data_IF_599589669389
#
_entry.id   IF_599589669389
#
_cell.length_a   1.000
_cell.length_b   1.000
_cell.length_c   1.000
_cell.angle_alpha   90.00
_cell.angle_beta   90.00
_cell.angle_gamma   90.00
#
_symmetry.space_group_name_H-M   'P 1'
#
loop_
_entity.id
_entity.type
_entity.pdbx_description
1 polymer ?
#
# COMPACT_ATOMS: atom_id res chain seq x y z
N UNK A 1 -26.22 -48.13 30.70
CA UNK A 1 -25.36 -48.30 30.38
C UNK A 1 -25.49 -47.84 28.81
N UNK A 2 -26.04 -48.02 27.87
CA UNK A 2 -26.51 -47.22 26.87
C UNK A 2 -26.49 -45.76 26.75
N UNK A 3 -27.38 -45.12 27.13
CA UNK A 3 -27.58 -43.83 27.70
C UNK A 3 -26.48 -43.05 28.34
N UNK A 4 -25.60 -43.76 28.98
CA UNK A 4 -24.29 -43.43 30.08
C UNK A 4 -23.15 -42.56 28.58
N UNK A 5 -23.25 -44.18 27.30
CA UNK A 5 -22.21 -43.81 25.89
C UNK A 5 -22.82 -42.96 25.26
N UNK A 6 -23.98 -42.88 25.38
CA UNK A 6 -24.46 -41.67 24.40
C UNK A 6 -24.14 -40.10 24.77
N UNK A 7 -24.17 -39.93 25.84
CA UNK A 7 -23.79 -38.92 26.76
C UNK A 7 -22.24 -38.40 26.29
N UNK A 8 -21.53 -39.24 26.45
CA UNK A 8 -19.81 -39.53 26.46
C UNK A 8 -19.50 -38.91 24.87
N UNK A 9 -20.27 -39.44 23.85
CA UNK A 9 -20.22 -38.75 22.51
C UNK A 9 -20.38 -38.02 22.47
N UNK A 10 -21.51 -37.53 22.90
CA UNK A 10 -22.50 -35.58 22.52
C UNK A 10 -20.73 -34.70 23.16
N UNK A 11 -20.22 -35.28 24.61
CA UNK A 11 -18.87 -34.57 25.19
C UNK A 11 -17.61 -34.63 24.31
N UNK A 12 -17.34 -35.35 24.04
CA UNK A 12 -16.33 -35.16 22.82
C UNK A 12 -16.75 -34.98 21.35
N UNK A 13 -17.66 -34.65 21.31
CA UNK A 13 -17.66 -33.81 19.55
C UNK A 13 -17.55 -32.22 20.27
N UNK A 14 -17.83 -32.06 20.90
CA UNK A 14 -18.17 -30.03 21.41
C UNK A 14 -16.55 -29.93 21.60
N UNK A 15 -15.39 -30.83 22.13
CA UNK A 15 -14.40 -30.26 21.89
C UNK A 15 -13.11 -30.04 20.88
N UNK A 16 -13.83 -30.70 19.84
CA UNK A 16 -13.02 -30.46 18.43
C UNK A 16 -13.38 -29.04 17.28
N UNK A 17 -13.14 -27.66 19.17
CA UNK A 17 -13.07 -26.07 18.12
C UNK A 17 -11.52 -26.49 17.59
N UNK A 18 -11.15 -26.60 16.43
CA UNK A 18 -10.15 -25.74 15.53
C UNK A 18 -10.08 -24.62 15.93
N UNK A 19 -9.07 -24.67 17.35
CA UNK A 19 -8.42 -23.43 17.52
C UNK A 19 -7.84 -22.57 16.47
N UNK A 20 -8.12 -21.94 15.98
CA UNK A 20 -7.24 -20.90 14.70
C UNK A 20 -6.37 -20.41 15.10
N UNK A 21 -5.20 -20.88 15.16
CA UNK A 21 -3.64 -20.53 15.59
C UNK A 21 -3.71 -19.01 14.51
N UNK A 22 -3.66 -18.23 15.49
CA UNK A 22 -3.49 -16.98 14.36
C UNK A 22 -1.54 -17.05 13.64
N UNK A 23 -1.88 -17.32 12.14
CA UNK A 23 -0.82 -17.27 11.68
C UNK A 23 -0.58 -15.81 10.98
N UNK A 24 1.26 -15.82 11.28
CA UNK A 24 1.85 -14.40 10.90
C UNK A 24 1.72 -14.61 9.11
N UNK A 25 0.57 -14.08 8.72
CA UNK A 25 0.85 -13.71 6.90
C UNK A 25 1.60 -12.64 6.34
N UNK A 26 2.11 -12.78 5.44
CA UNK A 26 3.07 -11.62 4.98
C UNK A 26 2.53 -10.85 3.72
N UNK A 27 2.85 -9.99 3.75
CA UNK A 27 2.28 -9.16 2.84
C UNK A 27 3.38 -7.55 2.20
N UNK A 28 3.42 -7.96 1.11
CA UNK A 28 4.11 -6.86 0.89
C UNK A 28 3.30 -5.70 -0.42
N UNK A 29 3.15 -4.15 0.39
CA UNK A 29 2.50 -3.38 -0.97
C UNK A 29 3.06 -2.53 -1.39
N UNK A 30 2.82 -1.88 -2.32
CA UNK A 30 3.80 -1.09 -3.38
C UNK A 30 2.95 0.40 -4.07
N UNK A 31 3.20 1.06 -3.93
CA UNK A 31 2.62 2.41 -4.64
C UNK A 31 3.22 2.89 -6.10
N UNK A 32 2.69 3.11 -7.22
CA UNK A 32 3.02 3.49 -8.40
C UNK A 32 2.19 4.16 -8.60
N UNK A 33 2.76 5.26 -9.54
CA UNK A 33 2.33 6.25 -10.35
C UNK A 33 1.48 5.49 -11.38
N UNK A 34 -0.02 6.15 -11.39
CA UNK A 34 -0.65 5.92 -12.17
C UNK A 34 0.16 5.86 -13.51
N UNK A 35 0.20 4.54 -14.73
CA UNK A 35 0.63 5.14 -16.09
C UNK A 35 2.34 5.55 -16.32
N UNK A 36 3.00 5.40 -14.51
CA UNK A 36 4.47 5.60 -14.47
C UNK A 36 4.97 4.38 -13.99
N UNK A 37 6.15 4.84 -13.17
CA UNK A 37 7.13 4.37 -12.31
C UNK A 37 6.48 3.73 -10.88
N UNK A 38 7.38 3.43 -10.19
CA UNK A 38 6.74 2.92 -8.68
C UNK A 38 7.05 4.17 -7.64
N UNK A 39 6.67 4.29 -6.68
CA UNK A 39 6.95 5.82 -5.75
C UNK A 39 7.98 5.17 -5.24
N UNK A 40 9.37 5.48 -5.57
CA UNK A 40 10.36 5.59 -4.66
C UNK A 40 10.52 6.14 -3.22
N UNK A 41 11.37 5.88 -2.59
CA UNK A 41 11.71 6.51 -1.01
C UNK A 41 11.69 8.48 -0.90
N UNK A 42 12.76 9.24 -2.46
CA UNK A 42 12.00 10.36 -1.87
C UNK A 42 10.89 11.00 -2.15
N UNK A 43 9.81 10.72 -3.02
CA UNK A 43 8.64 10.75 -3.06
C UNK A 43 8.09 10.50 -1.93
N UNK A 44 8.11 9.48 -1.07
CA UNK A 44 7.90 8.66 -0.25
C UNK A 44 5.95 8.03 -0.35
N UNK A 45 5.46 7.15 0.21
CA UNK A 45 4.31 6.54 -0.06
C UNK A 45 4.16 6.01 1.77
N UNK A 46 3.24 6.69 2.25
CA UNK A 46 2.52 6.08 3.38
C UNK A 46 1.87 4.89 3.33
N UNK A 47 1.79 3.73 4.03
CA UNK A 47 0.82 2.68 3.95
C UNK A 47 0.12 2.54 4.94
N UNK A 48 -1.38 2.05 5.01
CA UNK A 48 -1.78 1.95 6.22
C UNK A 48 -2.99 1.23 5.86
N UNK A 49 -2.88 -0.23 6.69
CA UNK A 49 -3.61 -1.33 6.87
C UNK A 49 -4.53 -1.29 7.62
N UNK A 50 -5.84 -1.29 7.11
CA UNK A 50 -7.08 -1.74 8.24
C UNK A 50 -7.35 -2.93 8.15
N UNK A 51 -8.29 -3.51 9.66
CA UNK A 51 -9.52 -4.45 9.23
C UNK A 51 -10.30 -3.29 8.57
N UNK A 52 -10.63 -4.46 8.10
CA UNK A 52 -12.38 -3.35 6.88
C UNK A 52 -13.27 -3.36 7.71
N UNK A 53 -13.69 -4.17 8.72
CA UNK A 53 -14.79 -4.65 9.57
C UNK A 53 -15.51 -3.45 10.60
N UNK A 54 -13.68 -3.26 10.95
CA UNK A 54 -13.55 -2.63 12.54
C UNK A 54 -12.66 -1.42 12.67
N UNK A 55 -12.10 -0.83 11.45
CA UNK A 55 -11.07 0.06 11.22
C UNK A 55 -9.62 0.08 11.96
N UNK A 56 -10.05 -0.99 12.66
CA UNK A 56 -8.48 -1.38 13.23
C UNK A 56 -7.20 -0.72 12.55
N UNK A 57 -6.02 -0.51 12.90
CA UNK A 57 -4.77 -0.39 12.15
C UNK A 57 -4.23 -1.50 12.22
N UNK A 58 -3.82 -2.84 11.21
CA UNK A 58 -3.21 -3.86 11.60
C UNK A 58 -1.77 -4.06 11.13
N UNK A 59 -1.27 -2.61 10.57
CA UNK A 59 0.05 -2.33 9.87
C UNK A 59 0.32 -0.91 9.52
N UNK A 60 1.37 -0.37 9.88
CA UNK A 60 1.63 1.23 8.95
C UNK A 60 3.10 1.38 8.94
N UNK A 61 3.24 2.27 8.17
CA UNK A 61 4.94 2.41 7.33
C UNK A 61 4.98 3.16 6.04
N UNK A 62 6.32 3.62 5.81
CA UNK A 62 6.19 3.78 4.51
C UNK A 62 7.51 2.94 3.22
N UNK A 63 6.81 2.66 1.85
CA UNK A 63 7.74 2.67 1.21
C UNK A 63 9.12 2.60 1.25
N UNK A 64 10.04 1.70 0.88
CA UNK A 64 11.53 1.89 0.95
C UNK A 64 11.77 1.37 -0.41
N UNK A 65 13.32 2.40 -1.35
CA UNK A 65 13.71 1.78 -2.52
C UNK A 65 13.57 2.26 -3.37
N UNK A 66 14.09 1.87 -4.57
CA UNK A 66 13.81 2.73 -5.54
C UNK A 66 12.57 2.48 -6.28
N UNK A 67 13.00 3.34 -8.01
CA UNK A 67 11.45 3.28 -8.86
C UNK A 67 11.14 2.25 -9.59
N UNK A 68 12.18 1.17 -9.20
CA UNK A 68 12.00 0.25 -10.22
C UNK A 68 12.56 0.14 -11.10
N UNK A 69 13.00 -1.01 -12.50
CA UNK A 69 13.70 -0.74 -13.54
C UNK A 69 12.66 0.32 -14.61
N UNK A 70 13.53 0.93 -15.16
CA UNK A 70 12.61 1.96 -16.12
C UNK A 70 12.70 1.41 -17.72
N UNK A 71 13.13 0.69 -17.77
CA UNK A 71 13.30 -0.10 -19.40
C UNK A 71 12.17 -1.07 -19.51
N UNK A 72 11.96 -2.19 -18.26
CA UNK A 72 11.15 -3.12 -17.47
C UNK A 72 9.71 -2.67 -17.53
N UNK A 73 9.55 -1.57 -16.93
CA UNK A 73 8.40 -0.90 -16.84
C UNK A 73 7.87 0.13 -18.03
N UNK A 74 8.95 0.91 -18.06
CA UNK A 74 8.37 2.06 -19.29
C UNK A 74 8.78 1.63 -20.63
N UNK A 75 9.17 0.93 -21.41
CA UNK A 75 9.99 0.67 -22.67
C UNK A 75 9.62 -0.60 -23.62
N UNK A 76 9.90 -1.55 -22.57
CA UNK A 76 9.13 -3.03 -23.09
C UNK A 76 7.88 -3.15 -22.90
N UNK A 77 7.00 -3.92 -23.74
CA UNK A 77 5.61 -4.38 -23.74
C UNK A 77 5.40 -5.19 -22.90
N UNK A 78 4.15 -4.96 -22.32
CA UNK A 78 3.49 -5.49 -20.97
C UNK A 78 3.02 -6.71 -21.46
N UNK A 79 3.34 -7.98 -20.42
CA UNK A 79 3.14 -9.20 -20.65
C UNK A 79 2.00 -9.03 -19.06
N UNK A 80 0.81 -10.22 -19.59
CA UNK A 80 -0.18 -10.56 -18.60
C UNK A 80 0.96 -10.98 -17.81
N UNK A 81 0.74 -11.08 -16.19
CA UNK A 81 1.46 -11.39 -15.14
C UNK A 81 2.91 -11.07 -15.26
N UNK A 82 3.49 -10.25 -16.29
CA UNK A 82 4.52 -9.90 -16.20
C UNK A 82 4.83 -9.03 -14.77
N UNK A 83 5.92 -9.65 -14.45
CA UNK A 83 6.84 -8.73 -12.92
C UNK A 83 7.62 -7.40 -13.37
N UNK A 84 7.30 -6.63 -12.64
CA UNK A 84 7.69 -5.29 -13.12
C UNK A 84 8.14 -4.49 -11.35
N UNK A 85 7.84 -5.34 -10.71
CA UNK A 85 8.79 -4.74 -9.16
C UNK A 85 10.03 -4.73 -8.95
N UNK A 86 10.72 -5.30 -9.56
CA UNK A 86 12.57 -5.39 -9.50
C UNK A 86 12.75 -3.86 -9.01
N UNK A 87 13.86 -3.39 -8.14
CA UNK A 87 14.41 -2.52 -7.21
C UNK A 87 13.04 -1.69 -7.09
N UNK A 88 11.57 -2.07 -7.08
CA UNK A 88 10.88 -1.10 -6.74
C UNK A 88 10.42 -0.91 -5.71
N UNK A 89 10.73 0.55 -4.76
CA UNK A 89 10.16 0.41 -3.21
C UNK A 89 8.77 -0.04 -2.68
N UNK A 90 9.32 -0.85 -1.75
CA UNK A 90 8.19 -1.71 -0.92
C UNK A 90 8.19 -1.38 0.62
N UNK A 91 6.60 -1.50 0.97
CA UNK A 91 6.57 -1.62 2.29
C UNK A 91 6.18 -3.03 2.55
N UNK A 92 6.63 -3.84 3.18
CA UNK A 92 6.91 -5.44 3.38
C UNK A 92 6.77 -5.60 5.68
N UNK A 93 5.64 -6.14 5.31
CA UNK A 93 4.99 -6.70 6.86
C UNK A 93 4.60 -7.85 6.84
N UNK A 94 4.56 -8.66 8.25
CA UNK A 94 3.69 -9.82 8.47
C UNK A 94 1.98 -9.55 9.95
N UNK A 95 1.56 -10.04 9.04
CA UNK A 95 -0.25 -9.40 9.88
C UNK A 95 -0.95 -10.78 10.63
N UNK A 96 -0.52 -10.47 12.22
CA UNK A 96 -1.01 -12.26 12.20
C UNK A 96 -2.70 -11.90 12.22
N UNK A 97 -3.27 -13.39 11.80
CA UNK A 97 -4.48 -13.42 11.33
C UNK A 97 -4.89 -14.89 11.59
N UNK A 98 -6.04 -15.38 12.01
CA UNK A 98 -6.53 -16.19 12.86
C UNK A 98 -7.86 -16.53 11.30
N UNK A 99 -8.29 -15.87 11.20
CA UNK A 99 -9.19 -16.15 10.00
C UNK A 99 -9.00 -15.36 8.86
N UNK A 100 -9.80 -15.74 7.57
CA UNK A 100 -9.92 -14.95 5.87
C UNK A 100 -10.02 -13.62 6.44
N UNK A 101 -9.76 -12.53 6.35
CA UNK A 101 -9.68 -11.06 6.98
C UNK A 101 -9.64 -10.25 5.67
N UNK A 102 -11.01 -9.48 5.08
CA UNK A 102 -10.74 -8.20 4.31
C UNK A 102 -10.26 -7.28 4.91
N UNK A 103 -9.04 -6.25 4.28
CA UNK A 103 -8.24 -5.16 4.78
C UNK A 103 -8.54 -4.47 3.79
N UNK A 104 -8.38 -3.16 4.36
CA UNK A 104 -8.37 -1.76 3.57
C UNK A 104 -6.78 -1.56 3.71
N UNK A 105 -6.39 -1.27 2.23
CA UNK A 105 -5.22 -0.55 2.69
C UNK A 105 -4.86 0.66 1.85
N UNK A 106 -4.33 1.52 2.60
CA UNK A 106 -4.91 2.83 2.21
C UNK A 106 -3.01 3.27 1.44
N UNK A 107 -3.02 4.07 0.72
CA UNK A 107 -1.38 4.76 0.28
C UNK A 107 -1.71 5.94 -0.16
N UNK A 108 -1.24 7.06 0.73
CA UNK A 108 -0.89 8.51 0.78
C UNK A 108 0.51 8.95 0.29
N UNK A 109 0.52 9.55 -1.26
CA UNK A 109 1.77 10.00 -2.10
C UNK A 109 1.62 11.14 -2.85
N UNK A 110 2.66 11.64 -2.92
CA UNK A 110 3.10 11.72 -2.06
C UNK A 110 3.77 12.03 -1.13
N UNK A 111 4.51 11.27 -0.07
CA UNK A 111 4.32 11.83 1.39
C UNK A 111 5.36 12.82 1.70
N UNK A 112 6.61 12.99 0.82
CA UNK A 112 6.94 14.32 1.34
C UNK A 112 6.46 15.68 0.62
N UNK A 113 5.70 16.09 -0.48
CA UNK A 113 5.21 16.78 -0.22
C UNK A 113 3.27 16.76 -0.14
N UNK A 114 3.10 17.23 1.12
CA UNK A 114 2.14 16.99 1.67
C UNK A 114 0.86 17.68 1.04
N UNK A 115 1.02 18.97 0.32
CA UNK A 115 0.23 19.60 -0.34
C UNK A 115 -0.87 19.51 -1.76
N UNK A 116 0.43 18.05 -2.09
CA UNK A 116 0.36 17.41 -3.16
C UNK A 116 -0.27 15.82 -3.19
N UNK A 117 -0.51 15.17 -1.44
CA UNK A 117 -0.23 13.90 -1.12
C UNK A 117 -2.19 13.42 -1.47
N UNK A 118 -2.24 12.70 -2.34
CA UNK A 118 -3.48 11.88 -2.94
C UNK A 118 -3.44 10.36 -2.08
N UNK A 119 -4.65 10.42 -1.51
CA UNK A 119 -5.10 9.01 -0.76
C UNK A 119 -5.61 7.99 -2.06
N UNK A 120 -5.34 7.06 -2.44
CA UNK A 120 -5.88 5.60 -2.95
C UNK A 120 -6.20 4.76 -2.08
N UNK A 121 -6.82 3.81 -2.23
CA UNK A 121 -7.19 2.33 -0.95
C UNK A 121 -7.79 1.76 -2.10
N UNK A 122 -7.19 0.75 -1.48
CA UNK A 122 -7.93 -0.59 -2.13
C UNK A 122 -8.27 -1.49 -0.96
N UNK A 123 -9.12 -2.75 -2.05
CA UNK A 123 -9.38 -4.17 -0.52
C UNK A 123 -9.30 -5.09 -1.13
N UNK A 124 -8.42 -5.94 0.36
CA UNK A 124 -7.79 -7.68 -0.90
C UNK A 124 -8.20 -8.29 0.66
N UNK A 125 -8.56 -9.68 0.44
CA UNK A 125 -8.84 -10.90 1.28
C UNK A 125 -7.01 -11.14 2.13
N UNK A 126 -6.81 -11.14 2.70
CA UNK A 126 -5.78 -12.09 3.32
C UNK A 126 -6.70 -13.47 4.24
N UNK A 127 -5.80 -14.02 3.51
CA UNK A 127 -5.91 -15.83 4.08
C UNK A 127 -4.72 -16.46 4.95
N UNK A 128 -5.05 -16.51 5.81
CA UNK A 128 -3.94 -17.05 7.05
C UNK A 128 -2.94 -18.22 6.44
N UNK A 129 -1.71 -18.00 6.59
CA UNK A 129 -0.67 -18.31 6.10
C UNK A 129 -0.50 -18.81 4.55
N UNK A 130 -1.68 -17.82 4.09
CA UNK A 130 -1.36 -17.64 2.23
C UNK A 130 -0.43 -16.09 2.07
N UNK A 131 0.62 -15.92 1.90
CA UNK A 131 1.71 -14.97 1.73
C UNK A 131 1.03 -13.80 0.11
N UNK A 132 0.93 -12.89 0.48
CA UNK A 132 1.05 -12.10 -0.99
C UNK A 132 2.59 -11.05 -1.03
N UNK A 133 3.70 -11.93 -1.04
CA UNK A 133 4.63 -11.59 -1.78
C UNK A 133 5.42 -11.64 -3.09
N UNK A 134 6.60 -11.36 -3.48
CA UNK A 134 7.11 -11.18 -4.81
C UNK A 134 6.75 -9.99 -5.29
N UNK A 135 5.64 -9.63 -6.55
CA UNK A 135 4.77 -9.20 -7.02
C UNK A 135 3.93 -8.02 -6.16
N UNK A 136 3.50 -8.82 -4.96
CA UNK A 136 2.96 -7.83 -3.98
C UNK A 136 1.76 -7.06 -4.35
N UNK A 137 1.00 -6.24 -3.69
CA UNK A 137 -0.02 -5.48 -3.66
C UNK A 137 0.13 -3.97 -4.44
N UNK A 138 0.51 -3.46 -5.89
CA UNK A 138 0.67 -2.46 -5.94
C UNK A 138 -0.81 -1.99 -5.87
N UNK A 139 -0.74 -0.56 -5.64
CA UNK A 139 -1.72 -0.15 -5.77
C UNK A 139 -1.39 1.71 -6.54
N UNK A 140 -2.36 1.74 -7.28
CA UNK A 140 -1.83 2.63 -8.45
C UNK A 140 -2.54 4.43 -7.85
N UNK A 141 -1.45 5.02 -7.53
CA UNK A 141 -2.04 6.28 -6.92
C UNK A 141 -2.05 7.41 -8.56
N UNK A 142 -2.39 7.93 -8.82
CA UNK A 142 -3.02 9.38 -9.80
C UNK A 142 -2.51 10.62 -9.43
N UNK A 143 -2.03 11.32 -10.30
CA UNK A 143 -1.66 12.84 -10.34
C UNK A 143 -0.48 13.41 -10.56
N UNK A 144 -0.38 14.46 -9.53
CA UNK A 144 0.99 15.12 -10.11
C UNK A 144 1.68 15.58 -8.76
N UNK A 145 2.94 15.80 -8.69
CA UNK A 145 3.88 16.49 -7.46
C UNK A 145 3.92 17.80 -8.28
N UNK A 146 3.51 18.79 -7.58
CA UNK A 146 3.98 20.14 -8.26
C UNK A 146 4.55 21.22 -6.88
N UNK A 147 6.08 20.83 -7.71
CA UNK A 147 6.99 21.83 -6.86
C UNK A 147 7.19 23.67 -7.62
N UNK A 148 6.43 24.39 -6.83
CA UNK A 148 6.73 25.91 -7.06
C UNK A 148 7.91 26.72 -6.36
N UNK A 149 9.12 26.95 -7.20
CA UNK A 149 9.60 27.71 -7.37
C UNK A 149 9.94 28.93 -7.58
N UNK A 150 9.05 30.19 -8.09
CA UNK A 150 9.09 31.36 -7.66
C UNK A 150 7.65 31.34 -8.00
N UNK A 151 7.04 32.46 -7.26
CA UNK A 151 8.17 33.74 -6.44
C UNK A 151 8.60 33.70 -5.16
N UNK A 152 9.65 33.51 -5.14
CA UNK A 152 10.31 33.79 -3.72
C UNK A 152 10.21 34.54 -3.13
N UNK A 153 10.96 36.29 -4.06
CA UNK A 153 10.19 37.28 -2.91
C UNK A 153 9.87 38.40 -4.68
N UNK A 154 8.87 39.01 -4.49
CA UNK A 154 8.40 39.60 -5.27
C UNK A 154 8.82 41.08 -5.04
N UNK A 155 9.76 42.29 -5.85
CA UNK A 155 9.81 43.67 -5.86
C UNK A 155 8.71 44.41 -6.39
N UNK A 156 8.80 45.88 -5.47
CA UNK A 156 7.15 46.55 -6.67
C UNK A 156 7.95 47.69 -6.89
N UNK A 157 8.18 48.14 -8.25
CA UNK A 157 8.49 49.36 -9.42
C UNK A 157 7.73 50.25 -9.65
N UNK A 158 7.72 51.27 -9.25
CA UNK A 158 6.46 52.04 -9.27
C UNK A 158 4.66 51.68 -9.11
N UNK A 159 4.59 50.64 -8.18
CA UNK A 159 3.43 50.35 -6.92
C UNK A 159 3.20 49.12 -7.97
N UNK A 160 3.79 48.60 -9.11
CA UNK A 160 3.93 47.31 -10.17
C UNK A 160 4.74 46.84 -9.62
N UNK A 161 4.65 45.10 -9.79
CA UNK A 161 5.26 43.80 -9.61
C UNK A 161 5.03 43.10 -10.71
N UNK A 162 5.80 42.55 -11.56
CA UNK A 162 6.19 41.44 -12.54
C UNK A 162 6.62 40.48 -11.77
N UNK A 163 5.86 39.17 -11.52
CA UNK A 163 6.01 38.24 -10.64
C UNK A 163 5.76 37.20 -11.30
N UNK A 164 7.37 36.57 -11.72
CA UNK A 164 7.95 35.47 -12.64
C UNK A 164 6.72 34.20 -11.57
N UNK A 165 5.78 33.51 -11.99
CA UNK A 165 5.60 31.95 -11.82
C UNK A 165 6.82 31.30 -12.48
N UNK A 166 7.53 30.17 -11.51
CA UNK A 166 7.84 28.70 -12.26
C UNK A 166 7.47 27.64 -10.75
N UNK A 167 7.34 26.68 -11.68
CA UNK A 167 6.68 25.34 -11.07
C UNK A 167 7.40 23.83 -11.89
N UNK A 168 7.81 23.14 -11.16
CA UNK A 168 8.06 22.18 -11.56
C UNK A 168 7.18 20.78 -11.73
N UNK A 169 6.63 20.02 -12.60
CA UNK A 169 5.72 19.23 -12.11
C UNK A 169 5.95 17.70 -13.21
N UNK A 170 5.66 16.72 -12.02
CA UNK A 170 6.23 15.58 -11.85
C UNK A 170 5.14 14.70 -12.13
N UNK A 171 4.91 13.39 -12.68
CA UNK A 171 4.05 12.06 -12.17
C UNK A 171 4.86 11.56 -10.80
N UNK A 172 3.55 11.34 -9.55
CA UNK A 172 3.78 11.04 -8.30
C UNK A 172 4.57 9.55 -8.75
#
# INVERSE_FOLDING_TARGET
>A
MKKLSILLIIITGILSYDISEAVMTNLVVRAKSKDAKFIGTKMGAKIVIRDTATGKVLAEGFTSGGTGNTQKIMIEPKTRFGQISEGAAKFETSIDIDEPTLITVDVEAPYTYKENTIKNSTQIWLIPGRDIVGEGLVVEVPGFSVNISAPGKAKLVNGEAVIPIQASIVMI
#
